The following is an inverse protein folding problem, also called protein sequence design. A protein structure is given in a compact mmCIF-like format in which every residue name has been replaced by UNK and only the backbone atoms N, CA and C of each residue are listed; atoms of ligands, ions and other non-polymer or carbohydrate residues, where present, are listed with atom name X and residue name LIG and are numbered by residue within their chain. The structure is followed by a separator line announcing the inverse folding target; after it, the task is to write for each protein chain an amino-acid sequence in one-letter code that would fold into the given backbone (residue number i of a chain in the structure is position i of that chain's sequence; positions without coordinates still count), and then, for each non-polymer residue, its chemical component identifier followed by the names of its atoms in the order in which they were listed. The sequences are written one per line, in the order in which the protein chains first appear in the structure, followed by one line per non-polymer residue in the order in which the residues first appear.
data_IF_944147565136
#
_entry.id   IF_944147565136
#
_cell.length_a   1.000
_cell.length_b   1.000
_cell.length_c   1.000
_cell.angle_alpha   90.00
_cell.angle_beta   90.00
_cell.angle_gamma   90.00
#
_symmetry.space_group_name_H-M   'P 1'
#
loop_
_entity.id
_entity.type
_entity.pdbx_description
1 polymer ?
#
# COMPACT_ATOMS: atom_id res chain seq x y z
N UNK A 1 13.35 -18.39 -47.48
CA UNK A 1 14.90 -18.93 -46.32
C UNK A 1 15.56 -17.66 -46.06
N UNK A 2 15.70 -17.09 -45.01
CA UNK A 2 16.23 -16.03 -44.23
C UNK A 2 17.89 -16.02 -43.95
N UNK A 3 18.51 -15.52 -45.67
CA UNK A 3 19.98 -15.88 -45.12
C UNK A 3 20.60 -14.90 -43.29
N UNK A 4 20.96 -15.54 -42.56
CA UNK A 4 21.65 -15.00 -42.26
C UNK A 4 23.22 -14.13 -42.90
N UNK A 5 22.81 -12.71 -42.20
CA UNK A 5 23.74 -11.78 -42.20
C UNK A 5 24.99 -12.02 -42.60
N UNK A 6 26.04 -11.96 -43.99
CA UNK A 6 27.58 -12.39 -43.95
C UNK A 6 28.01 -10.59 -42.79
N UNK A 7 28.53 -10.55 -41.48
CA UNK A 7 28.47 -9.47 -41.43
C UNK A 7 27.54 -8.49 -40.68
N UNK A 8 27.95 -8.62 -39.37
CA UNK A 8 26.61 -7.48 -38.55
C UNK A 8 28.37 -6.26 -38.68
N UNK A 9 28.17 -5.33 -39.70
CA UNK A 9 28.96 -4.27 -39.89
C UNK A 9 28.30 -3.23 -40.38
N UNK A 10 28.28 -2.13 -39.84
CA UNK A 10 27.23 -0.84 -40.71
C UNK A 10 26.92 -0.55 -42.24
N UNK A 11 27.98 -1.45 -42.84
CA UNK A 11 28.25 -1.55 -44.30
C UNK A 11 27.64 -2.53 -44.99
N UNK A 12 27.04 -3.68 -44.40
CA UNK A 12 26.62 -4.72 -44.55
C UNK A 12 24.95 -4.34 -43.95
N UNK A 13 24.73 -3.52 -43.18
CA UNK A 13 23.11 -3.18 -42.86
C UNK A 13 22.98 -2.18 -43.91
N UNK A 14 23.78 -1.42 -44.58
CA UNK A 14 23.53 -0.31 -45.64
C UNK A 14 23.31 -0.41 -46.79
N UNK A 15 23.99 -2.07 -46.80
CA UNK A 15 23.14 -2.79 -48.15
C UNK A 15 22.05 -3.64 -47.82
N UNK A 16 21.86 -4.12 -47.04
CA UNK A 16 20.06 -4.84 -46.40
C UNK A 16 19.44 -3.71 -46.65
N UNK A 17 19.30 -2.38 -45.71
CA UNK A 17 18.36 -1.24 -46.00
C UNK A 17 18.32 -0.90 -47.45
N UNK A 18 19.31 -1.21 -48.49
CA UNK A 18 19.15 -0.32 -49.96
C UNK A 18 17.98 -1.04 -50.69
N UNK A 19 18.13 -2.64 -50.19
CA UNK A 19 17.51 -3.29 -51.08
C UNK A 19 16.02 -3.36 -50.75
N UNK A 20 15.70 -2.65 -49.12
CA UNK A 20 14.16 -2.66 -49.05
C UNK A 20 12.89 -1.44 -49.68
N UNK A 21 11.66 -2.22 -50.03
CA UNK A 21 10.91 -1.28 -50.75
C UNK A 21 10.61 -0.63 -49.38
N UNK A 22 9.79 0.58 -49.90
CA UNK A 22 8.99 1.69 -49.10
C UNK A 22 8.56 0.95 -47.82
N UNK A 23 7.53 0.26 -47.67
CA UNK A 23 6.67 -1.02 -46.71
C UNK A 23 7.74 -1.54 -46.10
N UNK A 24 8.45 -2.26 -46.37
CA UNK A 24 9.83 -2.95 -45.36
C UNK A 24 10.51 -2.22 -44.91
N UNK A 25 10.80 -0.39 -45.66
CA UNK A 25 11.33 -0.07 -44.59
C UNK A 25 10.87 0.72 -43.31
N UNK A 26 9.15 1.33 -43.88
CA UNK A 26 8.28 2.29 -42.95
C UNK A 26 8.26 0.54 -42.03
N UNK A 27 8.19 -0.81 -41.78
CA UNK A 27 7.90 -1.83 -41.13
C UNK A 27 9.49 -1.63 -40.27
N UNK A 28 10.61 -1.54 -40.93
CA UNK A 28 12.12 -1.71 -40.45
C UNK A 28 12.32 -0.63 -39.32
N UNK A 29 11.62 0.60 -39.65
CA UNK A 29 11.53 1.87 -38.94
C UNK A 29 10.23 1.83 -37.84
N UNK A 30 9.79 1.02 -38.00
CA UNK A 30 8.45 0.97 -37.03
C UNK A 30 9.22 0.04 -35.61
N UNK A 31 10.19 -0.82 -36.00
CA UNK A 31 10.91 -1.88 -35.11
C UNK A 31 12.33 -1.51 -34.94
N UNK A 32 12.85 -0.05 -35.48
CA UNK A 32 14.12 0.06 -35.21
C UNK A 32 14.62 0.51 -33.82
N UNK A 33 14.94 0.06 -32.69
CA UNK A 33 15.57 0.20 -31.03
C UNK A 33 15.95 1.60 -31.07
N UNK A 34 16.48 2.08 -32.19
CA UNK A 34 17.03 3.65 -32.29
C UNK A 34 16.18 4.67 -31.79
N UNK A 35 16.47 5.59 -30.89
CA UNK A 35 15.57 6.54 -30.65
C UNK A 35 15.34 7.25 -31.72
N UNK A 36 14.25 7.44 -32.00
CA UNK A 36 13.12 8.34 -33.24
C UNK A 36 12.27 8.73 -32.44
N UNK A 37 11.53 10.12 -33.02
CA UNK A 37 10.29 10.49 -32.87
C UNK A 37 9.42 10.34 -32.59
N UNK A 38 8.21 9.21 -31.72
CA UNK A 38 7.27 8.48 -31.48
C UNK A 38 5.86 9.33 -32.86
N UNK A 39 6.04 8.55 -33.59
CA UNK A 39 4.54 9.11 -34.56
C UNK A 39 3.75 8.25 -34.27
N UNK A 40 3.03 7.03 -33.00
CA UNK A 40 2.16 6.38 -33.03
C UNK A 40 1.61 6.81 -31.58
N UNK A 41 1.91 7.45 -30.97
CA UNK A 41 0.99 7.44 -29.46
C UNK A 41 1.19 6.47 -28.81
N UNK A 42 2.32 5.36 -28.69
CA UNK A 42 2.74 4.43 -28.02
C UNK A 42 2.61 4.88 -26.41
N UNK A 43 2.57 4.38 -25.48
CA UNK A 43 2.38 4.00 -23.79
C UNK A 43 3.77 4.85 -23.58
N UNK A 44 3.43 6.32 -22.86
CA UNK A 44 5.14 6.61 -22.06
C UNK A 44 6.40 5.20 -21.76
N UNK A 45 6.98 5.91 -22.04
CA UNK A 45 8.08 4.67 -21.71
C UNK A 45 8.34 3.41 -22.69
N UNK A 46 8.04 3.10 -23.60
CA UNK A 46 7.54 2.62 -24.76
C UNK A 46 7.72 3.25 -25.84
N UNK A 47 8.10 4.06 -26.50
CA UNK A 47 8.57 5.27 -27.59
C UNK A 47 10.23 4.82 -27.83
N UNK A 48 10.85 4.56 -26.52
CA UNK A 48 12.41 3.91 -27.13
C UNK A 48 12.51 2.89 -26.60
N UNK A 49 12.37 1.72 -26.49
CA UNK A 49 12.95 0.59 -26.33
C UNK A 49 14.57 0.31 -26.11
N UNK A 50 14.94 1.12 -24.69
CA UNK A 50 16.46 0.32 -24.57
C UNK A 50 16.57 -1.07 -23.79
N UNK A 51 17.19 -1.58 -24.50
CA UNK A 51 17.16 -2.95 -23.77
C UNK A 51 18.14 -2.94 -22.05
N UNK A 52 18.63 -1.58 -21.77
CA UNK A 52 19.16 -1.55 -20.40
C UNK A 52 18.31 -1.39 -19.45
N UNK A 53 16.95 -1.05 -20.01
CA UNK A 53 16.24 -0.11 -19.06
C UNK A 53 14.50 -0.85 -19.68
N UNK A 54 13.98 -2.14 -19.70
CA UNK A 54 13.18 -2.59 -20.61
C UNK A 54 12.02 -2.29 -19.66
N UNK A 55 11.21 -1.59 -20.46
CA UNK A 55 9.52 -1.40 -19.49
C UNK A 55 9.23 -2.41 -19.50
N UNK A 56 8.78 -2.82 -18.24
CA UNK A 56 7.88 -3.92 -18.30
C UNK A 56 6.19 -3.04 -17.83
N UNK A 57 5.80 -4.18 -18.21
CA UNK A 57 4.28 -3.67 -18.58
C UNK A 57 3.50 -3.26 -16.71
N UNK A 58 4.15 -2.14 -15.89
CA UNK A 58 3.65 -1.50 -15.03
C UNK A 58 4.96 -1.24 -13.73
N UNK A 59 6.04 -0.79 -14.67
CA UNK A 59 7.30 -0.67 -13.67
C UNK A 59 7.24 1.45 -12.97
N UNK A 60 6.47 2.36 -12.98
CA UNK A 60 6.32 3.04 -13.22
C UNK A 60 5.24 3.46 -11.93
N UNK A 61 5.57 3.48 -10.82
CA UNK A 61 4.06 3.79 -10.19
C UNK A 61 4.31 5.17 -10.27
N UNK A 62 2.49 5.53 -10.88
CA UNK A 62 1.88 6.45 -11.53
C UNK A 62 2.33 7.48 -10.82
N UNK A 63 2.55 8.47 -11.24
CA UNK A 63 2.57 10.02 -10.34
C UNK A 63 1.27 10.22 -9.59
N UNK A 64 1.04 11.45 -8.60
CA UNK A 64 -0.22 11.70 -7.96
C UNK A 64 -1.76 12.00 -9.21
N UNK A 65 -1.41 12.65 -10.22
CA UNK A 65 -2.26 12.90 -11.25
C UNK A 65 -2.33 11.76 -12.40
N UNK A 66 -1.31 11.11 -12.35
CA UNK A 66 -1.68 9.97 -13.73
C UNK A 66 -2.14 8.80 -12.65
N UNK A 67 -2.31 8.69 -11.32
CA UNK A 67 -3.18 7.68 -10.25
C UNK A 67 -4.43 8.52 -10.52
N UNK A 68 -4.66 9.46 -10.22
CA UNK A 68 -6.10 10.54 -10.41
C UNK A 68 -6.52 10.23 -11.31
N UNK A 69 -6.08 10.02 -12.88
CA UNK A 69 -6.64 9.87 -14.19
C UNK A 69 -6.64 8.12 -14.41
N UNK A 70 -6.07 7.40 -13.83
CA UNK A 70 -6.45 5.92 -13.84
C UNK A 70 -7.58 5.36 -12.79
N UNK A 71 -7.28 5.84 -12.12
CA UNK A 71 -8.83 5.68 -11.16
C UNK A 71 -9.85 6.51 -11.29
N UNK A 72 -10.02 7.36 -12.62
CA UNK A 72 -11.29 8.29 -12.79
C UNK A 72 -11.34 6.92 -14.41
N UNK A 73 -10.25 6.36 -15.11
CA UNK A 73 -10.78 5.94 -15.60
C UNK A 73 -11.71 4.27 -15.90
N UNK A 74 -11.25 4.04 -14.92
CA UNK A 74 -12.12 2.83 -14.08
C UNK A 74 -13.27 2.57 -13.54
N UNK A 75 -14.51 2.62 -14.40
CA UNK A 75 -15.87 2.92 -13.96
C UNK A 75 -16.05 2.22 -12.12
N UNK A 76 -17.32 2.53 -12.18
CA UNK A 76 -17.39 1.89 -10.68
C UNK A 76 -18.48 0.48 -10.73
N UNK A 77 -18.12 -0.54 -10.34
CA UNK A 77 -19.46 -1.70 -10.92
C UNK A 77 -20.60 -1.12 -11.28
N UNK A 78 -21.43 -1.96 -12.42
CA UNK A 78 -22.78 -1.39 -12.67
C UNK A 78 -23.78 -2.56 -11.76
N UNK A 79 -23.32 -3.04 -10.46
CA UNK A 79 -23.79 -3.91 -9.68
C UNK A 79 -24.63 -3.02 -8.73
N UNK A 80 -25.60 -3.61 -8.39
CA UNK A 80 -26.07 -2.89 -6.98
C UNK A 80 -25.43 -2.69 -5.86
N UNK A 81 -25.25 -1.82 -5.23
CA UNK A 81 -24.53 -1.99 -4.15
C UNK A 81 -25.40 -2.32 -2.69
N UNK A 82 -25.06 -3.56 -2.41
CA UNK A 82 -25.76 -3.94 -1.07
C UNK A 82 -25.27 -3.19 -0.04
N UNK A 83 -26.27 -2.90 0.96
CA UNK A 83 -26.28 -2.14 2.28
C UNK A 83 -25.97 -2.81 3.36
N UNK A 84 -24.85 -2.50 4.21
CA UNK A 84 -24.31 -3.34 5.41
C UNK A 84 -25.38 -3.42 6.02
N UNK A 85 -25.44 -4.32 7.19
CA UNK A 85 -26.07 -4.40 8.08
C UNK A 85 -26.44 -2.66 9.36
N UNK A 86 -26.72 -2.13 10.10
CA UNK A 86 -26.97 -1.84 10.84
C UNK A 86 -25.90 -2.55 12.38
N UNK A 87 -24.67 -1.38 12.73
CA UNK A 87 -23.90 -2.17 13.76
C UNK A 87 -23.99 -1.55 14.81
N UNK A 88 -24.54 -2.42 16.26
CA UNK A 88 -24.66 -1.61 17.34
C UNK A 88 -23.90 -2.18 18.18
N UNK A 89 -22.89 -1.13 18.54
CA UNK A 89 -21.64 -1.36 19.64
C UNK A 89 -22.11 -1.95 21.09
N UNK A 90 -21.97 -3.44 21.17
CA UNK A 90 -22.34 -4.04 22.83
C UNK A 90 -21.13 -4.39 23.58
N UNK A 91 -21.42 -4.39 24.70
CA UNK A 91 -20.09 -5.02 25.87
C UNK A 91 -20.10 -4.08 26.81
N UNK A 92 -18.92 -4.17 27.64
CA UNK A 92 -18.73 -3.50 28.96
C UNK A 92 -18.43 -1.88 28.63
N UNK A 93 -18.86 -1.25 29.79
CA UNK A 93 -18.45 0.47 29.31
C UNK A 93 -16.67 0.67 29.05
N UNK A 94 -15.84 -0.20 29.51
CA UNK A 94 -14.65 0.35 29.36
C UNK A 94 -14.27 -0.41 27.86
N UNK A 95 -15.45 -1.15 27.58
CA UNK A 95 -14.01 -1.55 26.14
C UNK A 95 -15.21 -0.45 24.54
N UNK A 96 -16.48 -0.06 25.55
CA UNK A 96 -17.33 0.76 24.78
C UNK A 96 -16.54 2.04 24.19
N UNK A 97 -15.86 2.49 24.89
CA UNK A 97 -14.88 3.45 25.21
C UNK A 97 -13.91 3.52 24.60
N UNK A 98 -12.89 2.55 24.58
CA UNK A 98 -11.85 1.93 23.66
C UNK A 98 -12.40 1.90 22.17
N UNK A 99 -13.80 1.09 22.27
CA UNK A 99 -13.83 1.57 20.78
C UNK A 99 -13.85 2.26 20.22
N UNK A 100 -14.67 3.52 20.78
CA UNK A 100 -15.36 4.79 20.47
C UNK A 100 -13.54 5.25 19.81
N UNK A 101 -12.67 5.28 20.73
CA UNK A 101 -11.41 6.28 20.78
C UNK A 101 -10.84 5.55 19.42
N UNK A 102 -10.89 3.97 19.40
CA UNK A 102 -10.12 3.80 18.29
C UNK A 102 -10.96 3.95 16.74
N UNK A 103 -12.38 4.16 16.83
CA UNK A 103 -12.91 4.35 15.41
C UNK A 103 -12.79 6.09 15.37
N UNK A 104 -12.70 6.92 16.23
CA UNK A 104 -12.39 8.45 16.35
C UNK A 104 -11.07 8.56 15.50
N UNK A 105 -10.12 7.80 16.35
CA UNK A 105 -8.92 7.64 15.72
C UNK A 105 -8.71 7.68 14.22
N UNK A 106 -9.47 6.74 14.12
CA UNK A 106 -9.59 5.78 12.24
C UNK A 106 -10.10 7.19 11.67
N UNK A 107 -11.59 7.56 11.92
CA UNK A 107 -12.25 8.41 11.37
C UNK A 107 -11.22 9.98 10.97
N UNK A 108 -10.07 10.26 11.95
CA UNK A 108 -9.30 11.67 12.11
C UNK A 108 -8.27 11.62 11.14
N UNK A 109 -7.83 10.30 11.49
CA UNK A 109 -6.29 10.08 10.26
C UNK A 109 -6.39 10.19 9.31
N UNK A 110 -7.47 9.46 8.70
CA UNK A 110 -7.79 8.85 7.32
C UNK A 110 -8.67 10.25 6.83
N UNK A 111 -9.31 10.59 7.24
CA UNK A 111 -10.85 11.80 6.57
C UNK A 111 -11.22 12.77 7.50
N UNK A 112 -10.64 13.09 8.35
CA UNK A 112 -11.00 14.34 9.32
C UNK A 112 -10.98 15.17 8.90
N UNK A 113 -10.50 15.74 7.26
CA UNK A 113 -10.66 16.84 6.79
C UNK A 113 -11.38 16.38 5.32
N UNK A 114 -12.19 15.38 5.43
CA UNK A 114 -13.33 15.00 4.18
C UNK A 114 -14.70 15.54 4.61
N UNK A 115 -15.39 15.64 3.57
CA UNK A 115 -16.92 15.84 3.88
C UNK A 115 -17.17 14.62 4.90
N UNK A 116 -18.36 15.04 5.51
CA UNK A 116 -19.16 14.06 6.38
C UNK A 116 -19.03 12.62 5.60
N UNK A 117 -19.57 12.94 4.33
CA UNK A 117 -19.79 11.42 3.69
C UNK A 117 -18.24 10.37 3.76
N UNK A 118 -17.53 10.90 3.27
CA UNK A 118 -15.98 10.58 3.56
C UNK A 118 -15.72 9.92 4.23
N UNK A 119 -15.85 10.76 5.93
CA UNK A 119 -15.58 10.08 7.24
C UNK A 119 -16.62 8.89 7.74
N UNK A 120 -17.66 9.02 7.16
CA UNK A 120 -18.80 8.10 7.42
C UNK A 120 -18.48 6.81 6.56
N UNK A 121 -17.95 6.90 5.37
CA UNK A 121 -18.10 5.79 4.48
C UNK A 121 -16.16 4.96 5.00
N UNK A 122 -15.67 5.82 5.73
CA UNK A 122 -14.08 5.01 6.41
C UNK A 122 -14.66 4.72 7.81
N UNK A 123 -15.72 4.85 7.91
CA UNK A 123 -16.27 4.27 9.82
C UNK A 123 -17.10 3.22 9.06
N UNK A 124 -17.67 3.08 8.01
CA UNK A 124 -18.69 1.67 7.77
C UNK A 124 -17.42 0.93 6.99
N UNK A 125 -16.22 1.28 6.54
CA UNK A 125 -15.37 0.48 5.91
C UNK A 125 -14.74 -0.46 7.13
N UNK A 126 -14.83 -0.04 8.15
CA UNK A 126 -14.09 -0.37 9.50
C UNK A 126 -15.20 -1.33 10.20
N UNK A 127 -16.40 -0.77 9.74
CA UNK A 127 -16.96 -2.16 10.68
C UNK A 127 -17.40 -3.30 9.91
N UNK A 128 -17.42 -2.35 8.36
CA UNK A 128 -17.70 -3.94 7.22
C UNK A 128 -16.55 -4.81 7.61
N UNK A 129 -14.64 -4.39 8.22
CA UNK A 129 -14.04 -5.34 8.21
C UNK A 129 -14.41 -5.68 9.41
N UNK A 130 -14.44 -5.33 10.61
CA UNK A 130 -14.87 -6.16 11.70
C UNK A 130 -15.88 -7.12 11.64
N UNK A 131 -16.70 -7.27 10.84
CA UNK A 131 -17.77 -8.44 10.29
C UNK A 131 -17.43 -9.28 9.25
N UNK A 132 -16.30 -8.97 8.61
CA UNK A 132 -15.93 -10.08 7.66
C UNK A 132 -15.08 -11.17 8.05
N UNK A 133 -14.85 -12.31 7.78
CA UNK A 133 -14.52 -12.90 8.57
C UNK A 133 -12.55 -13.20 8.11
N UNK A 134 -12.21 -12.21 7.25
CA UNK A 134 -10.82 -12.08 6.69
C UNK A 134 -10.30 -11.19 7.76
N UNK A 135 -10.73 -10.50 8.99
CA UNK A 135 -9.87 -9.20 9.80
C UNK A 135 -10.53 -10.15 11.19
N UNK A 136 -9.93 -8.71 12.22
CA UNK A 136 -10.04 -9.62 13.38
C UNK A 136 -11.18 -9.25 13.72
N UNK A 137 -11.98 -9.08 15.49
CA UNK A 137 -13.43 -9.06 15.47
C UNK A 137 -13.80 -7.91 16.15
N UNK A 138 -12.58 -6.87 16.71
CA UNK A 138 -12.65 -5.60 17.58
C UNK A 138 -12.26 -4.80 16.55
N UNK A 139 -12.61 -3.33 16.89
CA UNK A 139 -12.55 -2.02 16.31
C UNK A 139 -11.26 -1.58 16.50
N UNK A 140 -10.78 -2.10 17.96
CA UNK A 140 -9.10 -1.31 17.71
C UNK A 140 -8.04 -2.50 16.87
N UNK A 141 -8.03 -3.93 17.16
CA UNK A 141 -8.22 -4.91 16.24
C UNK A 141 -8.01 -5.06 15.11
N UNK A 142 -9.46 -3.97 13.97
CA UNK A 142 -8.81 -3.58 12.62
C UNK A 142 -8.35 -2.74 12.50
N UNK A 143 -8.02 -1.54 13.39
CA UNK A 143 -7.24 -0.35 13.40
C UNK A 143 -5.75 -0.41 13.53
N UNK A 144 -5.50 -1.30 14.25
CA UNK A 144 -3.91 -1.75 14.83
C UNK A 144 -3.48 -2.71 14.30
N UNK A 145 -4.25 -3.19 13.29
CA UNK A 145 -3.63 -4.61 12.44
C UNK A 145 -2.39 -4.23 11.53
N UNK A 146 -0.97 -4.93 11.86
CA UNK A 146 0.20 -4.93 11.29
C UNK A 146 1.12 -3.53 11.99
N UNK A 147 0.25 -2.84 13.12
CA UNK A 147 0.94 -1.86 13.87
C UNK A 147 2.52 -1.91 14.21
N UNK A 148 2.70 -2.76 14.59
CA UNK A 148 4.38 -3.34 14.53
C UNK A 148 5.01 -3.68 13.09
N UNK A 149 4.41 -4.03 12.30
CA UNK A 149 5.36 -4.48 11.18
C UNK A 149 6.14 -3.30 10.22
N UNK A 150 7.36 -3.68 9.83
CA UNK A 150 8.36 -2.34 9.27
C UNK A 150 7.44 -1.26 8.08
N UNK A 151 6.70 -2.25 7.32
CA UNK A 151 5.54 -1.51 6.18
C UNK A 151 4.51 -2.26 6.16
N UNK A 152 3.28 -1.52 5.55
CA UNK A 152 2.25 -2.35 4.95
C UNK A 152 0.72 -3.00 6.38
N UNK A 153 1.29 -1.47 6.98
CA UNK A 153 -0.01 -1.41 8.01
C UNK A 153 -1.43 -1.12 7.43
N UNK A 154 -2.30 -1.51 7.87
CA UNK A 154 -3.73 -1.18 7.92
C UNK A 154 -4.08 0.17 7.39
N UNK A 155 -3.77 1.01 8.79
CA UNK A 155 -3.90 2.17 8.38
C UNK A 155 -2.49 2.66 8.68
N UNK A 156 -1.94 3.73 7.91
CA UNK A 156 -1.06 4.28 7.51
C UNK A 156 -0.17 5.44 9.09
N UNK A 157 -1.45 5.57 9.65
CA UNK A 157 -1.28 6.34 11.15
C UNK A 157 -0.82 5.76 12.35
N UNK A 158 -0.81 4.26 11.91
CA UNK A 158 -0.31 3.61 13.39
C UNK A 158 1.36 3.06 13.29
N UNK A 159 1.87 3.57 12.01
CA UNK A 159 3.06 3.47 11.83
C UNK A 159 4.39 4.28 11.22
N UNK A 160 3.31 5.64 10.64
CA UNK A 160 4.12 6.92 10.05
C UNK A 160 4.44 7.86 11.57
N UNK A 161 4.22 7.19 12.90
CA UNK A 161 4.50 8.43 13.89
C UNK A 161 3.19 9.34 13.57
N UNK A 162 1.90 9.22 13.29
CA UNK A 162 1.08 10.38 13.14
C UNK A 162 0.64 10.43 14.58
N UNK A 163 0.86 9.38 15.02
CA UNK A 163 0.03 9.58 16.56
C UNK A 163 0.83 10.32 17.61
N UNK A 164 1.97 10.87 17.32
CA UNK A 164 2.76 11.33 18.46
C UNK A 164 2.55 13.11 18.12
N UNK A 165 1.39 13.76 16.55
CA UNK A 165 1.25 14.81 16.38
C UNK A 165 0.46 15.68 17.60
N UNK A 166 0.13 16.75 17.78
CA UNK A 166 -1.16 17.41 18.27
C UNK A 166 -2.09 17.37 17.68
N UNK A 167 -3.48 17.27 18.04
CA UNK A 167 -4.66 16.67 17.33
C UNK A 167 -5.08 18.03 17.56
N UNK A 168 -6.09 18.43 16.58
CA UNK A 168 -7.39 19.74 15.98
C UNK A 168 -8.30 19.19 17.08
N UNK A 169 -8.47 20.07 18.14
CA UNK A 169 -9.67 19.57 18.89
C UNK A 169 -11.29 19.59 18.09
N UNK A 170 -11.19 20.40 16.93
CA UNK A 170 -12.39 20.91 16.55
C UNK A 170 -12.57 19.66 15.33
N UNK A 171 -11.50 18.78 14.44
CA UNK A 171 -11.28 17.81 13.77
C UNK A 171 -11.48 16.97 14.39
N UNK A 172 -11.16 16.40 15.87
CA UNK A 172 -11.31 15.43 16.71
C UNK A 172 -12.87 15.47 16.86
N UNK A 173 -13.22 16.04 17.79
CA UNK A 173 -14.67 16.31 17.71
C UNK A 173 -16.21 15.92 17.04
N UNK A 174 -15.65 16.49 15.29
CA UNK A 174 -16.12 16.10 14.28
C UNK A 174 -16.12 14.15 14.00
N UNK A 175 -14.65 14.02 14.08
CA UNK A 175 -15.04 12.59 14.00
C UNK A 175 -15.27 11.89 14.80
N UNK A 176 -15.58 12.52 16.34
CA UNK A 176 -16.26 11.24 17.28
C UNK A 176 -17.47 11.52 16.95
N UNK A 177 -17.95 12.81 17.13
CA UNK A 177 -19.71 12.70 15.92
C UNK A 177 -20.45 11.46 15.72
N UNK A 178 -18.77 11.27 14.18
CA UNK A 178 -19.40 10.27 13.24
C UNK A 178 -19.16 9.03 13.77
N UNK A 179 -18.02 8.52 14.62
CA UNK A 179 -18.00 7.67 14.79
C UNK A 179 -18.86 7.14 16.10
N UNK A 180 -19.43 7.77 16.77
CA UNK A 180 -20.66 7.77 17.76
C UNK A 180 -22.10 7.45 16.91
N UNK A 181 -21.82 7.98 15.80
CA UNK A 181 -22.85 7.88 15.20
C UNK A 181 -23.47 6.14 14.22
N UNK A 182 -22.11 6.24 13.96
CA UNK A 182 -21.56 4.56 12.75
C UNK A 182 -22.02 3.31 14.14
N UNK A 183 -21.45 3.34 15.70
CA UNK A 183 -21.54 2.45 16.46
C UNK A 183 -22.96 2.30 17.11
N UNK A 184 -23.79 3.60 16.49
CA UNK A 184 -25.57 3.26 16.87
C UNK A 184 -26.05 2.96 16.02
N UNK A 185 -25.42 2.04 14.95
CA UNK A 185 -26.16 1.71 14.12
C UNK A 185 -26.23 2.71 12.78
N UNK A 186 -26.12 3.65 12.50
CA UNK A 186 -25.74 4.18 11.29
C UNK A 186 -25.29 3.48 10.21
N UNK A 187 -25.51 3.60 9.28
CA UNK A 187 -25.02 2.46 7.84
C UNK A 187 -24.65 4.05 6.72
N UNK A 188 -23.60 4.09 5.84
CA UNK A 188 -23.28 4.45 4.72
C UNK A 188 -23.57 3.37 3.76
N UNK A 189 -24.63 3.68 3.00
CA UNK A 189 -25.62 2.77 2.01
C UNK A 189 -24.70 2.76 0.53
N UNK A 190 -24.07 3.91 0.30
CA UNK A 190 -23.15 4.13 -0.69
C UNK A 190 -21.65 3.55 -1.06
N UNK A 191 -21.25 2.41 0.13
CA UNK A 191 -20.06 2.06 -0.03
C UNK A 191 -20.22 0.46 -0.05
N UNK A 192 -21.25 0.05 0.68
CA UNK A 192 -22.27 -0.85 0.59
C UNK A 192 -21.40 -2.12 1.52
N UNK A 193 -20.76 -2.91 1.13
CA UNK A 193 -19.90 -3.88 1.53
C UNK A 193 -18.26 -3.68 1.66
N UNK A 194 -18.03 -2.83 1.31
CA UNK A 194 -16.71 -2.06 0.87
C UNK A 194 -15.84 -2.40 2.39
N UNK A 195 -14.73 -2.92 1.82
CA UNK A 195 -13.80 -3.30 3.03
C UNK A 195 -11.85 -2.70 2.89
N UNK A 196 -12.18 -2.14 1.53
CA UNK A 196 -11.06 -1.93 1.19
C UNK A 196 -11.20 -0.19 0.63
N UNK A 197 -10.17 0.72 0.49
CA UNK A 197 -10.37 1.87 0.08
C UNK A 197 -9.01 2.51 0.04
N UNK A 198 -8.74 3.56 -0.79
CA UNK A 198 -7.56 4.35 -1.10
C UNK A 198 -7.88 5.86 -1.68
N UNK A 199 -6.76 7.10 -1.60
CA UNK A 199 -7.10 8.19 -2.15
C UNK A 199 -6.89 7.75 -3.46
N UNK A 200 -7.76 8.74 -4.28
CA UNK A 200 -7.73 8.98 -5.65
C UNK A 200 -6.00 9.54 -5.99
N UNK A 201 -5.55 9.86 -5.36
CA UNK A 201 -4.40 10.15 -6.09
C UNK A 201 -3.43 9.10 -5.73
N UNK A 202 -3.95 8.03 -5.32
CA UNK A 202 -3.18 6.55 -5.09
C UNK A 202 -3.33 5.57 -5.88
N UNK A 203 -2.43 4.91 -6.45
CA UNK A 203 -3.20 3.47 -7.57
C UNK A 203 -2.41 2.12 -6.64
N UNK A 204 -2.93 1.43 -5.76
CA UNK A 204 -1.91 0.63 -5.18
C UNK A 204 -2.41 -0.34 -6.02
N UNK A 205 -1.64 -1.75 -6.43
CA UNK A 205 -1.45 -3.08 -7.02
C UNK A 205 -2.45 -3.93 -6.69
N UNK A 206 -3.42 -3.91 -6.11
CA UNK A 206 -4.39 -4.50 -5.33
C UNK A 206 -5.66 -3.54 -6.06
N UNK A 207 -5.90 -2.34 -6.37
CA UNK A 207 -6.83 -2.00 -7.04
C UNK A 207 -7.76 -2.24 -8.14
N UNK A 208 -6.52 -3.14 -9.18
CA UNK A 208 -7.26 -3.87 -10.23
C UNK A 208 -7.93 -4.95 -9.86
N UNK A 209 -7.50 -5.90 -9.05
CA UNK A 209 -7.98 -7.27 -8.53
C UNK A 209 -8.90 -7.09 -7.64
N UNK A 210 -9.34 -6.08 -7.17
CA UNK A 210 -10.79 -5.69 -6.43
C UNK A 210 -12.07 -5.14 -7.50
N UNK A 211 -13.06 -4.36 -7.14
CA UNK A 211 -14.44 -4.57 -7.58
C UNK A 211 -14.96 -2.91 -7.07
N UNK A 212 -14.68 -2.19 -8.05
CA UNK A 212 -14.45 -1.01 -7.71
C UNK A 212 -16.41 0.01 -6.95
N UNK A 213 -16.53 0.31 -6.16
CA UNK A 213 -17.92 0.14 -5.27
C UNK A 213 -18.16 1.70 -6.10
N UNK A 214 -17.78 2.52 -5.53
CA UNK A 214 -17.41 4.46 -5.52
C UNK A 214 -16.40 4.95 -4.78
N UNK A 215 -16.90 6.28 -5.62
CA UNK A 215 -15.83 6.95 -5.06
C UNK A 215 -16.60 8.28 -4.00
N UNK A 216 -16.29 8.11 -2.76
CA UNK A 216 -16.99 9.47 -1.99
C UNK A 216 -15.39 10.12 -1.35
N UNK A 217 -16.07 11.75 -1.56
CA UNK A 217 -14.81 12.51 -1.14
C UNK A 217 -13.22 12.18 -2.12
N UNK A 218 -12.33 12.04 -1.66
CA UNK A 218 -11.51 11.84 -2.04
C UNK A 218 -10.86 10.36 -1.98
N UNK A 219 -11.92 9.57 -1.44
CA UNK A 219 -11.42 7.62 -1.31
C UNK A 219 -12.21 7.19 -2.51
N UNK A 220 -11.61 6.09 -2.95
CA UNK A 220 -12.37 5.06 -3.80
C UNK A 220 -12.57 3.88 -3.02
N UNK A 221 -13.93 3.02 -3.46
CA UNK A 221 -14.25 1.75 -2.10
C UNK A 221 -14.16 0.87 -3.02
N UNK A 222 -13.59 0.04 -2.90
CA UNK A 222 -13.63 -1.19 -2.88
C UNK A 222 -14.28 -2.83 -2.43
N UNK A 223 -14.73 -3.81 -3.06
CA UNK A 223 -15.06 -5.06 -2.52
C UNK A 223 -14.22 -5.57 -2.56
N UNK A 224 -14.40 -6.94 -2.22
CA UNK A 224 -13.72 -8.37 -2.58
C UNK A 224 -14.91 -9.03 -3.81
N UNK A 225 -13.82 -9.48 -4.61
CA UNK A 225 -14.59 -10.74 -6.13
C UNK A 225 -15.31 -11.49 -5.44
N UNK A 226 -16.17 -12.21 -5.94
CA UNK A 226 -17.10 -12.95 -5.88
C UNK A 226 -18.15 -12.98 -4.24
N UNK A 227 -18.18 -14.16 -3.98
CA UNK A 227 -19.16 -14.41 -2.73
C UNK A 227 -18.89 -13.89 -1.33
N UNK A 228 -16.94 -13.78 -1.34
CA UNK A 228 -16.32 -12.84 -0.15
C UNK A 228 -16.70 -11.36 -0.17
N UNK A 229 -17.39 -10.77 -1.48
CA UNK A 229 -17.69 -9.27 -1.57
C UNK A 229 -19.37 -9.21 -1.29
N UNK A 230 -19.93 -10.13 -1.23
CA UNK A 230 -21.30 -10.08 -0.66
C UNK A 230 -21.84 -10.24 0.31
N UNK A 231 -22.76 -9.28 1.06
CA UNK A 231 -23.47 -9.04 2.40
C UNK A 231 -23.75 -10.59 2.98
N UNK A 232 -23.89 -11.73 2.66
CA UNK A 232 -23.57 -12.59 2.87
C UNK A 232 -22.28 -13.72 3.63
N UNK A 233 -21.48 -13.19 3.15
CA UNK A 233 -19.90 -12.75 3.98
C UNK A 233 -19.67 -12.37 5.38
N UNK A 234 -20.87 -11.09 5.74
CA UNK A 234 -20.16 -10.51 6.92
C UNK A 234 -20.95 -10.82 7.37
N UNK A 235 -20.44 -11.89 8.44
CA UNK A 235 -21.17 -12.91 9.58
C UNK A 235 -20.65 -12.52 10.87
N UNK A 236 -18.95 -11.99 10.57
CA UNK A 236 -18.60 -12.09 11.96
C UNK A 236 -19.33 -11.11 13.44
N UNK A 237 -18.90 -11.78 14.17
CA UNK A 237 -19.67 -11.14 15.68
C UNK A 237 -18.66 -10.30 16.14
N UNK A 238 -19.02 -9.15 16.87
CA UNK A 238 -18.02 -7.90 17.64
C UNK A 238 -17.69 -9.31 18.88
N UNK A 239 -16.52 -8.79 19.50
CA UNK A 239 -15.73 -9.49 19.87
C UNK A 239 -16.05 -8.50 21.57
N UNK A 240 -16.35 -7.75 21.67
CA UNK A 240 -16.03 -6.85 22.75
C UNK A 240 -14.91 -7.14 23.75
N UNK A 241 -13.76 -7.05 22.77
CA UNK A 241 -12.91 -7.25 23.53
C UNK A 241 -11.73 -6.22 22.49
N UNK A 242 -11.16 -4.93 23.27
CA UNK A 242 -10.96 -4.09 22.29
C UNK A 242 -9.15 -4.68 22.55
N UNK A 243 -9.13 -5.23 23.13
CA UNK A 243 -7.37 -5.75 23.74
C UNK A 243 -6.74 -5.69 22.27
N UNK A 244 -5.50 -5.17 22.04
CA UNK A 244 -4.73 -5.51 20.98
C UNK A 244 -4.08 -6.30 20.64
N UNK A 245 -3.98 -7.92 20.87
CA UNK A 245 -3.12 -9.32 20.44
C UNK A 245 -1.48 -8.58 19.77
N UNK A 246 -0.02 -9.26 20.28
CA UNK A 246 0.66 -9.17 19.61
C UNK A 246 0.65 -9.80 17.81
N UNK A 247 -0.04 -10.45 17.60
CA UNK A 247 -0.49 -11.58 16.75
C UNK A 247 -1.13 -10.66 15.45
N UNK A 248 -2.17 -9.64 16.05
CA UNK A 248 -2.81 -8.56 15.50
C UNK A 248 -1.96 -7.30 15.15
N UNK A 249 -0.87 -6.95 16.24
CA UNK A 249 -0.30 -6.07 15.89
C UNK A 249 0.88 -6.46 14.35
N UNK A 250 1.24 -7.76 14.73
CA UNK A 250 2.06 -8.11 13.31
C UNK A 250 1.31 -8.44 12.28
N UNK A 251 -0.12 -8.41 12.34
CA UNK A 251 -0.83 -8.25 11.11
C UNK A 251 -0.83 -9.99 10.87
N UNK A 252 -0.64 -11.00 12.12
CA UNK A 252 -0.16 -12.12 11.81
C UNK A 252 -1.90 -12.96 11.48
N UNK A 253 -2.52 -13.50 10.35
CA UNK A 253 -3.55 -14.11 10.02
C UNK A 253 -3.36 -15.60 10.62
N UNK A 254 -3.79 -16.14 12.08
CA UNK A 254 -4.14 -17.30 12.50
C UNK A 254 -4.22 -18.15 11.50
N UNK A 255 -4.95 -18.21 10.09
CA UNK A 255 -5.02 -19.30 9.35
C UNK A 255 -3.78 -19.27 8.61
N UNK A 256 -3.01 -18.29 8.59
CA UNK A 256 -1.83 -18.63 8.07
C UNK A 256 -0.53 -19.30 9.11
N UNK A 257 -0.82 -18.46 9.82
CA UNK A 257 0.05 -19.07 11.63
C UNK A 257 -0.03 -20.65 11.52
N UNK A 258 -1.06 -21.68 11.47
CA UNK A 258 -1.13 -22.42 11.59
C UNK A 258 -0.10 -23.42 10.48
N UNK A 259 0.00 -23.01 9.63
CA UNK A 259 0.93 -23.48 8.37
C UNK A 259 2.55 -22.78 8.21
N UNK A 260 2.73 -22.14 8.91
CA UNK A 260 4.22 -21.41 9.18
C UNK A 260 5.07 -22.97 9.88
N UNK A 261 6.04 -23.01 9.52
CA UNK A 261 6.93 -24.02 9.98
C UNK A 261 7.75 -23.51 11.54
N UNK A 262 8.21 -24.22 12.26
CA UNK A 262 8.57 -23.43 13.42
C UNK A 262 9.89 -22.67 13.62
N UNK A 263 10.55 -22.71 12.67
CA UNK A 263 11.94 -21.71 12.42
C UNK A 263 11.36 -20.19 12.09
N UNK A 264 10.44 -19.96 11.77
CA UNK A 264 9.56 -18.29 11.22
C UNK A 264 8.77 -18.01 12.58
N UNK A 265 8.21 -19.02 13.34
CA UNK A 265 8.09 -18.38 14.62
C UNK A 265 8.90 -17.85 15.65
N UNK A 266 9.92 -18.65 15.11
CA UNK A 266 11.28 -18.47 16.04
C UNK A 266 12.38 -16.92 15.61
N UNK A 267 11.97 -16.80 14.83
CA UNK A 267 12.36 -15.41 14.32
C UNK A 267 11.58 -14.06 14.72
N UNK A 268 9.81 -14.54 14.93
CA UNK A 268 9.49 -13.48 15.00
C UNK A 268 9.27 -12.59 16.43
N UNK A 269 9.50 -14.09 17.17
CA UNK A 269 9.59 -14.11 19.09
C UNK A 269 11.22 -13.06 19.44
N UNK A 270 11.85 -13.44 18.64
CA UNK A 270 13.51 -12.71 18.87
C UNK A 270 13.65 -11.23 18.70
N UNK A 271 12.37 -10.38 18.04
CA UNK A 271 12.42 -9.22 17.43
C UNK A 271 12.16 -7.86 18.35
N UNK A 272 11.55 -8.61 19.46
CA UNK A 272 10.46 -7.52 20.69
C UNK A 272 10.56 -6.11 20.67
N UNK A 273 9.31 -6.04 20.45
CA UNK A 273 8.87 -4.16 19.93
C UNK A 273 9.14 -4.19 21.36
N UNK A 274 9.58 -3.02 21.50
CA UNK A 274 9.59 -2.34 22.92
C UNK A 274 7.60 -1.33 22.83
N UNK A 275 6.58 -2.01 23.38
CA UNK A 275 5.94 -1.14 24.16
C UNK A 275 6.11 0.11 24.76
N UNK A 276 5.65 1.23 24.53
CA UNK A 276 5.27 2.40 25.53
C UNK A 276 4.51 2.33 26.32
N UNK A 277 5.07 1.79 27.82
CA UNK A 277 3.78 1.63 28.84
C UNK A 277 3.17 3.05 29.45
N UNK A 278 1.93 3.47 28.92
CA UNK A 278 0.92 4.70 29.16
C UNK A 278 0.94 4.72 30.59
N UNK A 279 2.40 5.41 31.82
CA UNK A 279 1.69 5.52 32.84
C UNK A 279 1.49 6.65 33.18
N UNK A 280 0.36 6.70 33.52
CA UNK A 280 -0.80 8.26 33.86
C UNK A 280 -0.51 9.12 34.44
N UNK A 281 0.59 9.73 34.74
CA UNK A 281 1.39 10.84 34.78
C UNK A 281 1.24 12.21 34.02
N UNK A 282 0.48 13.81 34.34
CA UNK A 282 0.62 14.64 33.55
C UNK A 282 1.99 14.96 33.25
N UNK A 283 2.17 14.74 31.81
CA UNK A 283 3.62 15.54 31.59
C UNK A 283 3.55 16.86 31.60
N UNK A 284 4.20 17.32 32.60
CA UNK A 284 5.03 19.08 33.08
C UNK A 284 5.74 19.04 31.55
N UNK A 285 6.06 20.14 30.60
CA UNK A 285 7.38 20.28 29.90
C UNK A 285 6.99 21.91 30.19
N UNK A 286 8.46 21.97 30.95
CA UNK A 286 8.92 22.98 30.70
C UNK A 286 10.22 23.18 29.75
N UNK A 287 10.23 24.26 29.11
CA UNK A 287 10.65 25.09 27.69
C UNK A 287 11.95 25.76 28.35
N UNK A 288 13.21 25.59 28.00
CA UNK A 288 14.30 26.38 28.35
C UNK A 288 14.46 27.62 27.97
N UNK A 289 13.24 28.55 27.20
CA UNK A 289 13.25 29.78 26.92
C UNK A 289 11.99 30.57 26.75
N UNK A 290 11.18 29.70 27.53
CA UNK A 290 9.60 30.79 27.54
C UNK A 290 8.76 31.56 26.73
N UNK A 291 8.95 31.48 25.64
CA UNK A 291 8.25 32.06 24.59
C UNK A 291 7.41 31.58 23.87
N UNK A 292 5.88 31.58 24.06
CA UNK A 292 4.52 31.50 23.13
C UNK A 292 4.03 32.05 22.30
N UNK A 293 4.86 31.20 21.50
CA UNK A 293 4.72 32.01 19.62
C UNK A 293 3.00 31.95 19.15
N UNK A 294 2.74 32.57 19.22
CA UNK A 294 1.12 32.66 18.52
C UNK A 294 1.26 33.24 17.10
N UNK A 295 0.93 32.02 16.45
CA UNK A 295 0.79 32.05 14.79
C UNK A 295 -0.73 33.23 14.30
N UNK A 296 -0.16 33.92 13.44
CA UNK A 296 -1.37 34.49 13.05
C UNK A 296 -2.62 33.92 12.34
N UNK A 297 -3.79 34.63 12.19
CA UNK A 297 -5.08 33.66 11.00
C UNK A 297 -4.23 33.56 9.74
N UNK A 298 -4.55 32.37 9.54
CA UNK A 298 -4.37 31.90 7.85
C UNK A 298 -5.18 32.77 7.17
N UNK A 299 -4.58 33.58 6.14
CA UNK A 299 -5.46 34.25 5.06
C UNK A 299 -4.63 33.34 3.80
N UNK A 300 -5.65 32.66 3.27
CA UNK A 300 -5.61 31.71 2.14
C UNK A 300 -6.61 30.63 1.43
N UNK A 301 -6.85 30.52 0.45
CA UNK A 301 -8.33 30.61 -0.29
C UNK A 301 -8.73 29.24 0.65
N UNK A 302 -10.22 29.33 1.34
CA UNK A 302 -10.36 28.50 1.64
C UNK A 302 -11.06 26.84 1.24
N UNK A 303 -11.30 27.28 -0.20
CA UNK A 303 -11.24 26.22 -1.05
C UNK A 303 -10.10 25.12 -0.97
N UNK A 304 -8.76 25.58 -0.85
CA UNK A 304 -7.42 24.83 -0.82
C UNK A 304 -7.95 24.50 0.04
N UNK A 305 -8.14 24.35 1.26
CA UNK A 305 -7.88 23.51 2.64
C UNK A 305 -9.00 22.71 3.12
N UNK A 306 -10.32 22.45 2.11
CA UNK A 306 -10.89 21.72 1.81
C UNK A 306 -10.47 20.48 0.79
N UNK A 307 -9.47 20.24 0.76
CA UNK A 307 -8.74 18.68 0.39
C UNK A 307 -8.10 17.56 1.00
N UNK A 308 -9.21 17.16 1.40
CA UNK A 308 -9.27 15.73 1.56
C UNK A 308 -7.65 15.05 2.75
N UNK A 309 -8.49 13.58 3.16
CA UNK A 309 -7.80 13.36 4.56
C UNK A 309 -6.39 13.33 4.16
N UNK A 310 -5.60 13.32 5.61
CA UNK A 310 -3.64 14.34 5.13
C UNK A 310 -3.46 15.31 4.29
N UNK A 311 -3.51 15.79 5.41
CA UNK A 311 -3.03 17.72 4.94
C UNK A 311 -1.77 17.15 3.95
N UNK A 312 -2.20 17.02 2.51
CA UNK A 312 -1.08 17.53 1.36
C UNK A 312 0.22 17.91 1.94
N UNK A 313 1.08 17.77 1.84
CA UNK A 313 2.41 17.97 2.22
C UNK A 313 2.42 19.79 1.58
N UNK A 314 3.19 20.73 1.93
CA UNK A 314 3.10 22.05 1.61
C UNK A 314 3.92 22.67 0.47
N UNK A 315 4.54 22.78 -0.32
CA UNK A 315 5.79 23.16 -1.24
C UNK A 315 7.08 23.04 -0.31
N UNK A 316 7.05 23.59 0.67
CA UNK A 316 8.07 23.71 1.64
C UNK A 316 8.80 22.43 2.42
N UNK A 317 7.25 21.59 2.41
CA UNK A 317 7.29 20.13 3.30
C UNK A 317 8.21 19.26 1.86
N UNK A 318 7.44 18.99 0.91
CA UNK A 318 7.96 18.24 -0.39
C UNK A 318 9.53 18.80 -0.76
N UNK A 319 9.98 20.08 -0.13
CA UNK A 319 11.24 20.41 -0.70
C UNK A 319 11.99 20.39 0.53
N UNK A 320 11.88 19.99 1.43
CA UNK A 320 12.81 19.18 2.81
C UNK A 320 12.41 18.01 2.48
N UNK A 321 10.95 17.20 2.12
CA UNK A 321 11.55 15.44 1.74
C UNK A 321 12.39 15.10 1.13
N UNK A 322 12.29 16.20 -0.27
CA UNK A 322 13.06 15.82 -1.04
C UNK A 322 14.63 16.39 -0.52
N UNK A 323 14.82 17.20 0.02
CA UNK A 323 16.04 17.62 0.30
C UNK A 323 16.50 16.12 1.34
N UNK A 324 15.73 15.37 2.17
CA UNK A 324 16.12 14.19 3.35
C UNK A 324 16.38 12.87 2.45
N UNK A 325 15.53 12.87 1.56
CA UNK A 325 15.75 11.92 0.35
C UNK A 325 17.41 11.99 -0.71
N UNK A 326 17.50 13.12 -0.88
CA UNK A 326 18.93 13.64 -1.72
C UNK A 326 20.02 13.01 -0.58
N UNK A 327 19.64 13.19 0.64
CA UNK A 327 20.93 13.28 1.82
C UNK A 327 20.61 11.40 1.78
N UNK A 328 19.83 10.57 1.22
CA UNK A 328 19.67 9.07 1.55
C UNK A 328 20.28 8.64 0.24
N UNK A 329 20.00 9.09 -0.62
CA UNK A 329 20.28 8.74 -2.39
C UNK A 329 21.87 9.24 -2.35
N UNK A 330 22.70 10.47 -2.10
CA UNK A 330 23.66 10.56 -2.07
C UNK A 330 24.46 8.95 -1.69
N UNK A 331 25.32 8.45 -2.97
CA UNK A 331 26.16 7.61 -2.82
C UNK A 331 27.10 7.33 -1.65
N UNK A 332 26.85 6.76 -0.65
CA UNK A 332 27.70 6.43 0.30
C UNK A 332 29.41 5.83 -0.67
N UNK A 333 29.99 6.53 -0.74
CA UNK A 333 31.04 5.71 -0.68
C UNK A 333 31.30 4.33 0.22
N UNK A 334 31.43 3.23 -0.43
CA UNK A 334 31.57 2.48 -0.13
C UNK A 334 33.00 2.31 0.15
N UNK A 335 33.75 2.21 1.25
CA UNK A 335 35.29 1.96 1.86
C UNK A 335 35.24 0.59 1.28
N UNK A 336 35.30 0.02 0.10
CA UNK A 336 35.90 -1.24 0.39
C UNK A 336 36.88 -1.78 0.88
N UNK A 337 36.67 -2.45 1.99
CA UNK A 337 37.89 -2.88 2.70
C UNK A 337 38.22 -4.16 2.00
N UNK A 338 39.25 -4.47 1.18
CA UNK A 338 39.78 -5.65 0.79
C UNK A 338 39.84 -6.62 1.31
N UNK A 339 39.23 -7.73 1.51
CA UNK A 339 39.28 -8.86 1.89
C UNK A 339 40.15 -9.68 1.14
N UNK A 340 41.22 -10.27 1.79
CA UNK A 340 41.92 -11.20 1.03
C UNK A 340 41.69 -12.46 1.22
N UNK A 341 41.66 -12.75 -0.49
CA UNK A 341 41.09 -13.81 -0.87
C UNK A 341 41.08 -15.25 -0.18
N UNK A 342 40.97 -15.91 0.33
CA UNK A 342 41.15 -17.19 0.91
C UNK A 342 41.15 -18.40 -0.69
N UNK A 343 42.42 -18.93 -0.13
CA UNK A 343 42.43 -20.25 -1.48
C UNK A 343 41.63 -21.00 -1.65
N UNK A 344 41.47 -21.43 -2.75
CA UNK A 344 40.04 -22.60 -2.89
C UNK A 344 40.49 -23.59 -2.29
N UNK A 345 39.30 -24.27 -1.67
CA UNK A 345 39.59 -25.63 -0.86
C UNK A 345 39.60 -27.16 -2.44
N UNK A 346 40.35 -27.83 -1.73
CA UNK A 346 41.06 -28.97 -3.04
C UNK A 346 39.97 -29.86 -3.70
N UNK A 347 39.91 -30.13 -4.64
CA UNK A 347 39.22 -31.03 -5.24
C UNK A 347 38.04 -32.61 -4.54
N UNK A 348 37.19 -33.08 -4.60
CA UNK A 348 36.69 -34.03 -3.68
C UNK A 348 37.38 -35.44 -4.47
N UNK A 349 37.64 -36.54 -3.61
CA UNK A 349 38.20 -37.40 -4.35
C UNK A 349 37.42 -38.14 -5.22
N UNK A 350 37.63 -38.90 -6.12
CA UNK A 350 37.46 -39.53 -7.54
C UNK A 350 35.94 -40.79 -6.80
N UNK A 351 35.19 -41.19 -7.86
CA UNK A 351 34.03 -41.79 -7.31
C UNK A 351 34.68 -43.31 -7.48
N UNK A 352 34.46 -43.66 -6.53
CA UNK A 352 34.77 -45.77 -6.42
C UNK A 352 33.77 -46.16 -7.41
N UNK A 353 34.53 -47.04 -7.86
CA UNK A 353 34.17 -48.34 -9.45
C UNK A 353 32.68 -48.84 -9.04
N UNK A 354 31.77 -48.82 -9.72
CA UNK A 354 30.79 -49.51 -9.77
C UNK A 354 30.68 -51.08 -9.69
N UNK A 355 30.07 -51.82 -9.14
CA UNK A 355 30.80 -53.24 -9.51
C UNK A 355 29.62 -53.88 -10.70
N UNK A 356 30.27 -54.66 -11.37
CA UNK A 356 29.77 -55.14 -12.67
C UNK A 356 28.44 -55.73 -11.91
N UNK A 357 26.89 -55.09 -12.99
CA UNK A 357 25.68 -55.80 -12.44
C UNK A 357 25.58 -56.98 -13.74
N UNK A 358 24.83 -57.92 -13.52
CA UNK A 358 25.13 -59.09 -14.19
C UNK A 358 23.86 -59.21 -14.96
N UNK A 359 23.17 -57.85 -15.90
CA UNK A 359 22.10 -58.49 -16.58
C UNK A 359 22.10 -57.40 -17.89
N UNK A 360 22.96 -58.33 -18.62
CA UNK A 360 22.77 -58.22 -20.21
C UNK A 360 21.40 -59.10 -20.49
N UNK A 361 20.90 -59.49 -20.77
CA UNK A 361 21.05 -58.96 -22.74
C UNK A 361 19.94 -58.68 -23.74
N UNK A 362 20.37 -57.88 -25.18
CA UNK A 362 19.67 -58.40 -26.41
C UNK A 362 19.13 -56.81 -26.99
N UNK A 363 20.01 -56.83 -28.05
CA UNK A 363 19.49 -56.06 -29.38
C UNK A 363 19.64 -54.19 -29.00
#
# INVERSE_FOLDING_TARGET
MATVTRALSDAGLARFTADMDPAMLALARRHDPRPHKDFWGRVRGWEVVDVRVVPRLGDRDPDFEEARLINSYKPSAPLDIEPARPFMLSGPASERTKALRCMTQAVYYEAGFEPVAGQQAVAQAVLNRVRHPGYPKSICGVIYEGASRSTGCQFSFTCDGSLQRAISPAVWANAEIVARRALAGFVMKDVGTATHYHADYVYPYWAPTLVKLRTVGTHVFYRWTGLAGRLAAFRGRYSANETVSEDILMGADPRTLEAAPPGVLATLAATGGVLPVATGEPAKIVSPEGVVEILPPMTGDPAAAMRGGRRLPTPEEIEKINKALGVLEAPKEAVVQTVEAAAPPPPPPPPKARPPSLLNPLN
#
